data_IF_585939198425
#
_entry.id   IF_585939198425
#
_cell.length_a   1.000
_cell.length_b   1.000
_cell.length_c   1.000
_cell.angle_alpha   90.00
_cell.angle_beta   90.00
_cell.angle_gamma   90.00
#
_symmetry.space_group_name_H-M   'P 1'
#
loop_
_entity.id
_entity.type
_entity.pdbx_description
1 polymer ?
#
# COMPACT_ATOMS: atom_id res chain seq x y z
N UNK A 1 5.16 10.31 1.43
CA UNK A 1 6.20 10.73 2.29
C UNK A 1 6.74 10.91 3.61
N UNK A 2 5.27 11.31 4.58
CA UNK A 2 4.81 11.21 6.09
C UNK A 2 4.62 10.59 6.17
N UNK A 3 4.68 9.16 5.98
CA UNK A 3 4.46 7.72 6.07
C UNK A 3 5.79 7.31 6.59
N UNK A 4 6.28 7.40 5.33
CA UNK A 4 8.19 6.83 5.20
C UNK A 4 9.07 7.41 6.38
N UNK A 5 8.93 9.26 6.63
CA UNK A 5 9.58 10.00 7.73
C UNK A 5 9.05 9.07 9.26
N UNK A 6 7.70 8.68 9.23
CA UNK A 6 7.14 8.52 10.53
C UNK A 6 7.69 7.09 11.30
N UNK A 7 7.56 6.34 9.67
CA UNK A 7 8.34 4.89 10.01
C UNK A 7 10.02 5.27 10.28
N UNK A 8 10.77 5.54 9.45
CA UNK A 8 11.93 5.63 9.43
C UNK A 8 12.63 6.47 10.84
N UNK A 9 11.66 7.14 11.54
CA UNK A 9 12.07 7.67 12.50
C UNK A 9 11.98 6.91 13.70
N UNK A 10 10.99 5.77 13.46
CA UNK A 10 10.73 4.73 14.63
C UNK A 10 11.63 3.70 14.55
N UNK A 11 12.26 3.30 13.25
CA UNK A 11 13.11 2.54 13.18
C UNK A 11 14.38 2.89 13.78
N UNK A 12 14.59 3.57 14.57
CA UNK A 12 15.42 4.23 15.13
C UNK A 12 16.84 4.97 14.03
N UNK A 13 17.49 5.77 13.93
CA UNK A 13 18.09 6.58 13.17
C UNK A 13 19.42 6.34 14.39
N UNK A 14 20.16 5.36 13.90
CA UNK A 14 21.86 4.99 14.84
C UNK A 14 22.56 6.22 13.94
N UNK A 15 22.57 6.29 12.63
CA UNK A 15 23.65 7.10 11.97
C UNK A 15 23.68 8.57 11.57
N UNK A 16 24.39 9.33 11.27
CA UNK A 16 24.34 10.70 10.86
C UNK A 16 23.75 10.58 9.61
N UNK A 17 24.23 9.54 8.65
CA UNK A 17 23.37 9.64 7.36
C UNK A 17 21.97 9.56 7.12
N UNK A 18 21.29 8.73 7.99
CA UNK A 18 20.18 8.33 8.08
C UNK A 18 19.25 9.21 8.17
N UNK A 19 19.80 9.98 10.04
CA UNK A 19 19.21 11.10 10.23
C UNK A 19 19.02 12.50 9.30
N UNK A 20 20.62 12.46 8.17
CA UNK A 20 20.44 13.86 7.67
C UNK A 20 19.29 13.55 6.57
N UNK A 21 19.08 12.43 5.98
CA UNK A 21 18.40 11.78 5.11
C UNK A 21 16.49 12.14 5.83
N UNK A 22 16.41 11.82 6.57
CA UNK A 22 15.03 12.15 7.34
C UNK A 22 14.93 13.60 7.54
N UNK A 23 15.88 14.09 7.96
CA UNK A 23 15.61 15.99 8.18
C UNK A 23 15.68 16.66 6.55
N UNK A 24 16.00 16.06 5.87
CA UNK A 24 15.78 16.84 4.46
C UNK A 24 14.55 16.34 3.82
N UNK A 25 14.26 15.17 4.04
CA UNK A 25 12.68 14.97 3.34
C UNK A 25 11.69 15.73 4.45
N UNK A 26 11.82 15.43 5.68
CA UNK A 26 11.40 16.62 6.62
C UNK A 26 11.43 17.74 6.21
N UNK A 27 11.89 18.64 6.02
CA UNK A 27 12.40 20.00 5.51
C UNK A 27 11.51 20.03 3.69
N UNK A 28 11.48 18.72 3.20
CA UNK A 28 10.62 19.33 1.98
C UNK A 28 9.02 19.12 2.03
N UNK A 29 8.64 18.03 3.30
CA UNK A 29 7.51 18.18 3.67
C UNK A 29 6.70 19.38 4.14
N UNK A 30 7.89 19.96 5.37
CA UNK A 30 7.01 21.64 5.26
C UNK A 30 6.76 22.63 4.22
N UNK A 31 7.33 22.45 3.09
CA UNK A 31 7.90 23.30 2.16
C UNK A 31 6.91 22.67 1.35
N UNK A 32 6.04 21.93 1.04
CA UNK A 32 4.94 21.39 0.12
C UNK A 32 3.79 21.58 0.91
N UNK A 33 4.19 21.23 1.94
CA UNK A 33 2.29 21.63 2.92
C UNK A 33 2.39 23.22 2.87
N UNK A 34 3.58 23.96 3.24
CA UNK A 34 3.46 26.22 2.84
C UNK A 34 2.42 25.92 1.37
N UNK A 35 3.43 25.33 0.12
CA UNK A 35 3.22 25.40 -1.05
C UNK A 35 1.86 25.38 -1.53
N UNK A 36 0.73 24.22 -1.17
CA UNK A 36 0.08 23.47 -1.24
C UNK A 36 -1.13 23.83 -0.24
N UNK A 37 -1.21 24.84 0.60
CA UNK A 37 -2.07 25.56 2.02
C UNK A 37 -3.52 25.50 1.45
N UNK A 38 -3.94 25.65 -0.03
CA UNK A 38 -5.06 25.96 -0.73
C UNK A 38 -5.48 24.58 -0.99
N UNK A 39 -4.61 23.21 -1.04
CA UNK A 39 -5.10 22.15 -1.45
C UNK A 39 -5.75 21.68 0.69
N UNK A 40 -7.20 21.06 -0.09
CA UNK A 40 -7.70 20.72 0.60
C UNK A 40 -7.47 19.39 1.38
N UNK A 41 -6.95 18.70 0.32
CA UNK A 41 -6.53 17.08 0.14
C UNK A 41 -5.08 17.45 1.17
N UNK A 42 -4.27 18.34 1.30
CA UNK A 42 -2.94 18.66 2.43
C UNK A 42 -3.23 19.33 3.53
N UNK A 43 -4.02 20.72 3.52
CA UNK A 43 -4.34 21.03 4.81
C UNK A 43 -5.47 20.72 5.77
N UNK A 44 -6.23 19.31 5.41
CA UNK A 44 -6.77 18.69 6.32
C UNK A 44 -6.84 17.70 6.53
N UNK A 45 -6.89 16.91 6.97
CA UNK A 45 -6.54 15.60 7.38
C UNK A 45 -7.16 14.49 7.01
N UNK A 46 -8.81 14.59 7.00
CA UNK A 46 -9.96 14.21 6.83
C UNK A 46 -10.11 14.20 5.34
N UNK A 47 -9.72 15.18 4.43
CA UNK A 47 -10.56 15.14 3.20
C UNK A 47 -8.95 14.74 2.96
N UNK A 48 -7.95 14.79 3.34
CA UNK A 48 -6.69 13.96 2.84
C UNK A 48 -6.32 12.31 2.72
N UNK A 49 -6.82 11.94 4.17
CA UNK A 49 -7.37 10.18 4.42
C UNK A 49 -8.23 9.84 3.21
N UNK A 50 -9.88 10.20 3.10
CA UNK A 50 -10.55 10.38 2.43
C UNK A 50 -10.35 10.40 1.05
N UNK A 51 -9.26 11.30 0.30
CA UNK A 51 -9.18 10.93 -1.17
C UNK A 51 -7.97 9.83 -1.37
N UNK A 52 -7.25 9.38 -0.24
CA UNK A 52 -6.09 8.37 -0.07
C UNK A 52 -6.79 6.88 -0.43
N UNK A 53 -8.30 6.80 1.11
CA UNK A 53 -8.65 5.69 0.39
C UNK A 53 -9.77 5.33 -0.40
N UNK A 54 -10.28 6.19 -1.12
CA UNK A 54 -10.63 6.74 -2.28
C UNK A 54 -9.98 5.91 -3.65
N UNK A 55 -8.19 6.19 -3.76
CA UNK A 55 -7.68 6.02 -4.48
C UNK A 55 -7.11 4.65 -3.95
N UNK A 56 -6.84 3.85 -3.04
CA UNK A 56 -6.83 3.11 -2.76
C UNK A 56 -7.73 1.50 -3.28
N UNK A 57 -9.00 2.41 -2.94
CA UNK A 57 -10.14 1.63 -3.45
C UNK A 57 -10.53 1.03 -4.99
N UNK A 58 -9.90 2.19 -5.38
CA UNK A 58 -9.97 2.08 -6.95
C UNK A 58 -9.04 1.48 -7.59
N UNK A 59 -7.78 1.42 -7.24
CA UNK A 59 -6.89 0.21 -7.44
C UNK A 59 -7.25 -1.33 -7.45
N UNK A 60 -7.35 -1.34 -5.97
CA UNK A 60 -7.82 -3.01 -5.53
C UNK A 60 -9.09 -3.34 -6.51
N UNK A 61 -10.13 -2.48 -6.59
CA UNK A 61 -11.09 -2.82 -7.81
C UNK A 61 -11.02 -3.05 -8.75
N UNK A 62 -10.20 -2.26 -9.79
CA UNK A 62 -9.65 -2.47 -10.38
C UNK A 62 -8.67 -3.83 -10.40
N UNK A 63 -7.77 -4.21 -9.60
CA UNK A 63 -7.18 -5.58 -9.90
C UNK A 63 -7.96 -6.76 -9.58
N UNK A 64 -9.03 -6.32 -8.65
CA UNK A 64 -9.62 -7.65 -8.07
C UNK A 64 -11.02 -7.85 -9.11
N UNK A 65 -11.64 -7.12 -10.06
CA UNK A 65 -12.23 -7.11 -11.19
C UNK A 65 -11.50 -7.96 -12.34
N UNK A 66 -9.92 -7.87 -12.84
CA UNK A 66 -9.12 -8.18 -13.49
C UNK A 66 -9.21 -9.61 -13.04
N UNK A 67 -8.32 -9.77 -11.92
CA UNK A 67 -7.68 -10.93 -11.10
C UNK A 67 -9.16 -12.50 -11.15
N UNK A 68 -10.41 -11.64 -10.81
CA UNK A 68 -11.89 -12.46 -10.83
C UNK A 68 -11.76 -12.77 -12.38
N UNK A 69 -11.70 -12.19 -13.33
CA UNK A 69 -11.41 -12.39 -14.54
C UNK A 69 -11.12 -13.11 -15.17
N UNK A 70 -9.63 -14.05 -14.38
CA UNK A 70 -8.77 -14.64 -14.97
C UNK A 70 -8.00 -13.56 -15.74
N UNK A 71 -7.35 -12.32 -15.92
CA UNK A 71 -6.75 -11.05 -17.14
C UNK A 71 -5.71 -11.23 -15.94
N UNK A 72 -4.89 -11.96 -15.79
CA UNK A 72 -3.93 -11.51 -15.06
C UNK A 72 -2.37 -10.73 -16.51
N UNK A 73 -2.11 -9.63 -16.07
CA UNK A 73 -1.34 -8.64 -16.24
C UNK A 73 -0.59 -8.01 -15.38
N UNK A 74 0.64 -7.29 -16.14
CA UNK A 74 1.76 -6.48 -14.87
C UNK A 74 1.31 -5.40 -14.46
N UNK A 75 -0.21 -4.79 -15.12
CA UNK A 75 -0.76 -3.68 -14.61
C UNK A 75 -1.74 -4.29 -13.27
N UNK A 76 -2.06 -5.17 -13.62
CA UNK A 76 -3.11 -5.71 -12.32
C UNK A 76 -2.01 -6.50 -10.74
N UNK A 77 -1.22 -6.83 -11.44
CA UNK A 77 0.12 -6.78 -10.30
C UNK A 77 0.62 -5.51 -9.22
N UNK A 78 0.83 -4.46 -10.10
CA UNK A 78 1.01 -3.06 -9.83
C UNK A 78 0.10 -2.40 -9.02
N UNK A 79 -0.99 -2.63 -9.50
CA UNK A 79 -2.37 -1.96 -8.91
C UNK A 79 -2.62 -2.60 -7.40
N UNK A 80 -2.76 -4.50 -7.40
CA UNK A 80 -2.18 -4.83 -6.21
C UNK A 80 -1.26 -3.97 -5.35
N UNK A 81 -0.42 -4.34 -5.49
CA UNK A 81 0.98 -4.03 -5.13
C UNK A 81 0.92 -2.30 -4.74
N UNK A 82 0.48 -1.24 -5.29
CA UNK A 82 0.27 0.18 -5.20
C UNK A 82 -0.60 -0.14 -4.41
N UNK A 83 -2.05 -0.50 -4.67
CA UNK A 83 -3.01 -0.51 -3.09
C UNK A 83 -2.59 -0.94 -2.04
N UNK A 84 -2.09 -2.05 -2.06
CA UNK A 84 -1.31 -2.44 -0.82
C UNK A 84 -0.18 -1.61 0.11
N UNK A 85 0.25 -0.52 -0.92
CA UNK A 85 1.08 0.27 -0.14
C UNK A 85 0.45 1.46 0.10
N UNK A 86 -0.72 1.83 -0.47
CA UNK A 86 -1.72 3.39 -0.03
C UNK A 86 -2.51 2.80 0.80
N UNK A 87 -2.69 1.62 1.38
CA UNK A 87 -3.23 1.01 2.78
C UNK A 87 -2.25 0.81 3.93
N UNK A 88 -1.09 0.89 3.71
CA UNK A 88 -0.05 1.36 4.81
C UNK A 88 0.14 2.65 4.91
N UNK A 89 0.36 3.44 4.15
CA UNK A 89 0.39 5.10 3.69
C UNK A 89 -0.83 5.14 4.78
N UNK A 90 -2.47 4.89 4.58
CA UNK A 90 -3.22 5.57 5.75
C UNK A 90 -3.23 5.38 6.77
N UNK A 91 -2.48 4.38 7.54
CA UNK A 91 -2.20 4.19 8.35
C UNK A 91 -1.58 5.30 9.14
N UNK A 92 -1.45 6.58 8.51
CA UNK A 92 -0.82 7.62 9.34
C UNK A 92 -1.85 8.28 9.78
N UNK A 93 -3.07 8.54 8.94
CA UNK A 93 -4.25 8.70 9.74
C UNK A 93 -4.71 8.14 10.89
N UNK A 94 -4.83 7.07 11.44
CA UNK A 94 -5.30 6.41 12.45
C UNK A 94 -4.98 5.10 12.06
N UNK A 95 -5.90 4.16 12.78
CA UNK A 95 -6.24 2.70 12.65
C UNK A 95 -7.32 2.77 11.05
N UNK A 96 -6.65 1.56 10.48
CA UNK A 96 -7.59 1.17 9.32
C UNK A 96 -8.90 0.53 9.69
N UNK A 97 -10.32 0.77 9.62
CA UNK A 97 -11.57 -0.22 9.16
C UNK A 97 -10.85 -1.57 8.62
N UNK A 98 -11.66 -2.80 9.15
CA UNK A 98 -11.67 -3.99 9.23
C UNK A 98 -11.48 -4.25 7.74
N UNK A 99 -12.24 -3.85 7.00
CA UNK A 99 -12.69 -4.07 5.68
C UNK A 99 -11.15 -3.64 4.73
N UNK A 100 -10.96 -1.81 5.07
CA UNK A 100 -9.50 -1.36 4.69
C UNK A 100 -8.38 -2.62 5.30
N UNK A 101 -8.12 -3.26 5.87
CA UNK A 101 -6.98 -3.98 6.92
C UNK A 101 -7.28 -5.56 5.85
N UNK A 102 -8.76 -5.73 5.33
CA UNK A 102 -8.74 -7.39 5.02
C UNK A 102 -8.41 -6.79 3.09
N UNK A 103 -8.80 -5.55 3.34
CA UNK A 103 -8.16 -5.42 1.46
C UNK A 103 -6.56 -5.54 1.31
N UNK A 104 -6.40 -4.45 2.22
CA UNK A 104 -4.48 -4.34 2.48
C UNK A 104 -4.01 -5.90 2.65
N UNK A 105 -4.44 -7.11 3.29
CA UNK A 105 -3.94 -8.00 3.85
C UNK A 105 -4.32 -8.98 2.34
N UNK A 106 -5.43 -8.85 1.61
CA UNK A 106 -5.24 -9.51 0.35
C UNK A 106 -4.70 -8.95 -1.15
N UNK A 107 -4.37 -7.59 -0.85
CA UNK A 107 -3.94 -7.10 -2.35
C UNK A 107 -2.32 -7.33 -1.85
N UNK A 108 -1.65 -7.40 -0.94
CA UNK A 108 -0.03 -7.72 -0.63
C UNK A 108 0.03 -9.13 -1.18
N UNK A 109 -0.91 -10.11 -0.40
CA UNK A 109 -0.75 -11.69 -0.82
C UNK A 109 -1.00 -11.95 -2.33
N UNK A 110 -2.25 -10.85 -3.22
CA UNK A 110 -2.20 -11.38 -4.45
C UNK A 110 -0.99 -10.96 -5.36
N UNK A 111 -0.79 -9.47 -4.96
CA UNK A 111 0.12 -9.43 -5.76
C UNK A 111 1.73 -10.16 -6.02
N UNK A 112 1.67 -10.55 -4.96
CA UNK A 112 2.83 -11.59 -4.76
C UNK A 112 2.68 -13.04 -5.20
N UNK A 113 1.45 -13.63 -5.04
CA UNK A 113 0.85 -14.89 -5.76
C UNK A 113 1.20 -14.59 -7.39
N UNK A 114 0.45 -13.80 -7.94
CA UNK A 114 0.23 -13.59 -9.40
C UNK A 114 1.49 -12.97 -9.76
N UNK A 115 2.37 -12.65 -9.06
CA UNK A 115 3.94 -12.22 -9.70
C UNK A 115 4.84 -13.97 -9.73
N UNK A 116 4.30 -14.81 -8.73
CA UNK A 116 5.19 -15.75 -8.26
C UNK A 116 4.63 -16.85 -9.51
N UNK A 117 3.75 -16.85 -9.81
CA UNK A 117 3.21 -17.62 -10.65
C UNK A 117 3.62 -17.34 -12.25
N UNK A 118 3.48 -15.71 -12.51
CA UNK A 118 3.56 -15.78 -13.47
C UNK A 118 4.95 -16.01 -14.10
N UNK A 119 5.78 -15.72 -13.09
CA UNK A 119 7.54 -15.87 -13.23
C UNK A 119 8.37 -17.10 -13.16
N UNK A 120 6.81 -17.81 -12.63
CA UNK A 120 6.73 -20.02 -12.88
C UNK A 120 6.55 -20.25 -13.96
N UNK A 121 5.65 -19.37 -15.20
CA UNK A 121 4.85 -20.12 -16.20
C UNK A 121 3.65 -20.85 -15.45
N UNK A 122 3.26 -20.40 -14.58
CA UNK A 122 2.42 -20.91 -13.96
C UNK A 122 0.95 -20.01 -14.01
N UNK A 123 -0.46 -20.59 -13.88
CA UNK A 123 -1.72 -19.67 -14.47
C UNK A 123 -1.92 -19.63 -12.95
N UNK A 124 -2.12 -18.36 -12.31
CA UNK A 124 -2.71 -18.48 -11.17
C UNK A 124 -4.03 -18.20 -10.68
N UNK A 125 -4.85 -18.90 -10.02
CA UNK A 125 -5.91 -19.07 -9.86
C UNK A 125 -7.16 -17.86 -9.32
N UNK A 126 -8.13 -17.37 -10.40
CA UNK A 126 -8.83 -16.21 -10.16
C UNK A 126 -9.82 -16.18 -8.85
N UNK A 127 -9.86 -15.33 -8.21
CA UNK A 127 -10.51 -14.41 -7.38
C UNK A 127 -10.25 -14.86 -5.81
N UNK A 128 -10.47 -15.19 -5.00
CA UNK A 128 -10.43 -15.18 -3.30
C UNK A 128 -9.97 -16.53 -3.62
N UNK A 129 -9.23 -17.01 -3.11
CA UNK A 129 -8.54 -18.23 -2.36
C UNK A 129 -9.67 -19.06 -1.06
N UNK A 130 -10.20 -19.72 -0.94
CA UNK A 130 -10.40 -19.86 0.34
C UNK A 130 -9.54 -19.61 1.56
N UNK A 131 -9.63 -18.53 2.27
CA UNK A 131 -8.65 -18.08 2.72
C UNK A 131 -7.74 -18.97 4.04
N UNK A 132 -9.16 -20.26 4.22
CA UNK A 132 -8.72 -21.04 5.02
C UNK A 132 -8.16 -21.87 4.90
N UNK A 133 -6.89 -21.72 3.54
CA UNK A 133 -6.26 -23.22 3.51
C UNK A 133 -4.34 -22.51 3.32
N UNK A 134 -4.83 -20.95 2.91
CA UNK A 134 -3.57 -20.76 2.60
C UNK A 134 -2.49 -19.59 3.99
N UNK A 135 -3.44 -19.84 5.25
CA UNK A 135 -2.04 -19.48 6.30
C UNK A 135 -1.25 -20.30 6.80
N UNK A 136 -1.34 -22.08 6.15
CA UNK A 136 -0.11 -22.54 6.25
C UNK A 136 1.16 -22.70 5.46
N UNK A 137 1.14 -21.93 4.14
CA UNK A 137 2.15 -21.82 3.00
C UNK A 137 3.56 -20.95 3.19
N UNK A 138 3.29 -20.10 4.08
CA UNK A 138 4.08 -19.28 4.35
C UNK A 138 5.20 -19.09 5.18
N UNK A 139 5.07 -20.42 6.01
CA UNK A 139 5.73 -20.33 7.82
C UNK A 139 6.52 -22.13 7.17
N UNK A 140 7.21 -22.05 6.25
CA UNK A 140 8.22 -23.46 6.62
C UNK A 140 10.05 -22.45 6.54
N UNK A 141 11.06 -22.75 7.16
CA UNK A 141 12.43 -22.37 7.48
C UNK A 141 12.98 -22.16 6.08
#
# INVERSE_FOLDING_TARGET
>A
RLYAVQTGMKLSSKGPEERNFLLKVMDWLELSKKQNNDNEAISNDVAGQAHLENWALKLFLFADKNDRAGNFTKNVIQSFYTAGLLYDVLTTFGELTEEATQNRKYAKWKAAYIHNCLKNGETPIPGPVDSDKSDDRIVKP
#
